data_IF_897413272741
#
_entry.id   IF_897413272741
#
_cell.length_a   1.000
_cell.length_b   1.000
_cell.length_c   1.000
_cell.angle_alpha   90.00
_cell.angle_beta   90.00
_cell.angle_gamma   90.00
#
_symmetry.space_group_name_H-M   'P 1'
#
loop_
_entity.id
_entity.type
_entity.pdbx_description
1 polymer ?
#
# COMPACT_ATOMS: atom_id res chain seq x y z
N UNK A 1 -35.55 -6.78 25.94
CA UNK A 1 -35.16 -7.82 26.86
C UNK A 1 -34.41 -6.98 28.02
N UNK A 2 -32.49 -6.87 27.46
CA UNK A 2 -31.59 -6.48 28.61
C UNK A 2 -32.45 -5.11 29.36
N UNK A 3 -33.31 -4.00 28.14
CA UNK A 3 -33.88 -2.92 29.07
C UNK A 3 -34.46 -3.39 30.17
N UNK A 4 -35.69 -4.68 29.79
CA UNK A 4 -36.67 -4.77 30.65
C UNK A 4 -36.34 -5.39 31.73
N UNK A 5 -34.85 -6.65 31.90
CA UNK A 5 -34.33 -7.07 32.72
C UNK A 5 -33.74 -5.76 33.66
N UNK A 6 -33.19 -4.84 33.29
CA UNK A 6 -32.35 -3.46 33.98
C UNK A 6 -33.59 -3.06 34.89
N UNK A 7 -34.67 -3.45 34.44
CA UNK A 7 -35.93 -2.58 35.77
C UNK A 7 -36.47 -1.57 35.88
N UNK A 8 -35.55 -0.41 34.75
CA UNK A 8 -36.03 0.81 35.03
C UNK A 8 -36.76 1.55 34.18
N UNK A 9 -36.92 3.07 34.40
CA UNK A 9 -37.87 3.52 32.84
C UNK A 9 -37.17 4.69 32.18
N UNK A 10 -35.72 4.28 32.27
CA UNK A 10 -34.73 5.64 31.63
C UNK A 10 -34.00 4.83 32.12
N UNK A 11 -32.52 4.30 31.22
CA UNK A 11 -31.83 3.94 31.35
C UNK A 11 -30.50 4.92 30.39
N UNK A 12 -29.53 5.23 31.18
CA UNK A 12 -28.76 6.01 30.41
C UNK A 12 -27.41 5.07 30.31
N UNK A 13 -26.80 6.03 29.22
CA UNK A 13 -25.48 4.96 29.16
C UNK A 13 -24.31 5.40 30.18
N UNK A 14 -22.98 4.63 30.60
CA UNK A 14 -22.58 4.74 31.69
C UNK A 14 -21.13 5.12 31.38
N UNK A 15 -20.13 6.05 31.80
CA UNK A 15 -18.78 5.97 31.56
C UNK A 15 -17.87 5.87 32.56
N UNK A 16 -16.39 5.88 32.43
CA UNK A 16 -15.73 5.93 33.60
C UNK A 16 -15.03 6.92 34.03
N UNK A 17 -15.40 7.76 33.27
CA UNK A 17 -14.78 9.23 32.86
C UNK A 17 -16.19 10.33 33.46
N UNK A 18 -15.56 11.28 34.64
CA UNK A 18 -16.71 12.19 34.63
C UNK A 18 -16.63 13.44 33.59
N UNK A 19 -17.33 13.79 32.84
CA UNK A 19 -17.15 15.17 31.94
C UNK A 19 -18.85 16.14 31.88
N UNK A 20 -19.19 17.32 31.91
CA UNK A 20 -17.88 18.21 31.55
C UNK A 20 -16.99 18.56 32.69
N UNK A 21 -17.97 18.61 34.37
CA UNK A 21 -17.82 19.12 35.40
C UNK A 21 -17.39 18.11 36.76
N UNK A 22 -16.40 17.77 36.63
CA UNK A 22 -15.75 17.30 37.81
C UNK A 22 -16.03 17.52 39.08
N UNK A 23 -16.25 18.52 39.46
CA UNK A 23 -16.65 19.01 40.51
C UNK A 23 -18.46 18.10 41.17
N UNK A 24 -18.80 17.26 40.17
CA UNK A 24 -19.92 16.66 40.49
C UNK A 24 -19.90 15.29 41.00
N UNK A 25 -18.21 15.01 40.34
CA UNK A 25 -18.23 13.67 40.96
C UNK A 25 -18.74 12.92 42.39
N UNK A 26 -18.80 13.80 43.38
CA UNK A 26 -18.99 13.28 44.74
C UNK A 26 -20.87 12.93 45.09
N UNK A 27 -21.27 13.69 44.22
CA UNK A 27 -23.10 13.92 43.99
C UNK A 27 -23.07 12.67 43.19
N UNK A 28 -22.92 11.79 42.48
CA UNK A 28 -22.51 10.13 41.74
C UNK A 28 -22.63 9.44 42.80
N UNK A 29 -24.11 8.43 42.79
CA UNK A 29 -24.67 7.58 44.00
C UNK A 29 -22.63 6.63 43.24
N UNK A 30 -22.40 5.89 44.80
CA UNK A 30 -21.70 4.96 45.06
C UNK A 30 -21.96 3.51 44.27
N UNK A 31 -20.73 3.07 43.24
CA UNK A 31 -21.13 2.09 42.89
C UNK A 31 -20.52 1.26 42.98
N UNK A 32 -20.41 -0.04 43.91
CA UNK A 32 -19.64 -1.26 43.89
C UNK A 32 -18.38 -1.43 42.94
N UNK A 33 -19.18 -1.62 41.50
CA UNK A 33 -18.53 -2.36 40.56
C UNK A 33 -19.32 -1.65 39.15
N UNK A 34 -18.97 -1.41 38.51
CA UNK A 34 -18.76 -0.47 36.59
C UNK A 34 -18.47 1.11 36.56
N UNK A 35 -19.26 1.02 35.93
CA UNK A 35 -19.26 3.03 35.15
C UNK A 35 -19.54 3.37 36.16
N UNK A 36 -19.77 4.82 36.65
CA UNK A 36 -20.16 5.31 37.75
C UNK A 36 -21.09 6.87 37.01
N UNK A 37 -20.55 7.10 35.68
CA UNK A 37 -21.03 8.78 35.52
C UNK A 37 -21.71 8.43 34.45
N UNK A 38 -22.71 9.19 34.09
CA UNK A 38 -23.29 9.14 32.52
C UNK A 38 -23.02 9.70 31.81
N UNK A 39 -22.96 9.57 30.56
CA UNK A 39 -23.06 9.57 29.09
C UNK A 39 -24.28 10.01 28.08
N UNK A 40 -24.44 11.05 28.32
CA UNK A 40 -25.59 11.71 26.63
C UNK A 40 -25.52 11.01 25.45
N UNK A 41 -24.50 10.44 25.02
CA UNK A 41 -24.52 9.88 23.71
C UNK A 41 -25.37 8.59 23.75
N UNK A 42 -26.29 8.27 24.64
CA UNK A 42 -27.02 6.71 24.58
C UNK A 42 -27.93 6.77 25.55
N UNK A 43 -29.33 6.82 25.69
CA UNK A 43 -30.77 6.70 26.83
C UNK A 43 -31.50 5.75 26.24
N UNK A 44 -32.25 5.28 26.36
CA UNK A 44 -33.31 4.31 26.36
C UNK A 44 -34.33 4.35 27.60
N UNK A 45 -35.73 4.50 26.78
CA UNK A 45 -36.38 4.90 27.98
C UNK A 45 -37.84 4.39 27.46
N UNK A 46 -39.18 4.59 28.63
CA UNK A 46 -40.17 4.73 27.89
C UNK A 46 -40.65 6.04 27.40
N UNK A 47 -41.33 5.88 25.78
CA UNK A 47 -41.24 7.16 25.98
C UNK A 47 -41.89 8.36 26.44
N UNK A 48 -43.01 8.07 27.54
CA UNK A 48 -43.92 9.41 28.11
C UNK A 48 -42.26 9.88 29.06
N UNK A 49 -41.24 9.02 29.82
CA UNK A 49 -40.64 9.37 30.89
C UNK A 49 -39.37 9.86 30.06
N UNK A 50 -39.26 9.78 28.78
CA UNK A 50 -37.73 10.43 28.23
C UNK A 50 -38.60 11.56 28.02
N UNK A 51 -39.95 11.85 27.41
CA UNK A 51 -40.16 12.96 26.93
C UNK A 51 -40.42 14.02 27.83
N UNK A 52 -40.85 13.81 29.06
CA UNK A 52 -40.57 14.58 30.69
C UNK A 52 -39.31 14.75 31.15
N UNK A 53 -38.30 14.52 30.30
CA UNK A 53 -37.12 14.62 30.45
C UNK A 53 -36.13 15.59 29.29
N UNK A 54 -36.85 15.46 28.16
CA UNK A 54 -36.27 16.59 26.95
C UNK A 54 -37.32 17.57 27.38
N UNK A 55 -38.34 17.26 27.60
CA UNK A 55 -39.26 18.84 27.88
C UNK A 55 -38.54 20.11 28.84
N UNK A 56 -37.44 19.42 30.02
CA UNK A 56 -37.04 19.92 30.93
C UNK A 56 -36.11 21.33 29.95
N UNK A 57 -35.75 21.11 29.21
CA UNK A 57 -34.46 21.74 28.28
C UNK A 57 -35.13 23.05 28.14
N UNK A 58 -34.41 24.34 28.91
CA UNK A 58 -34.79 25.53 28.50
C UNK A 58 -33.46 25.98 28.76
N UNK A 59 -32.43 25.20 27.89
CA UNK A 59 -30.84 25.91 27.41
C UNK A 59 -31.00 26.36 26.25
N UNK A 60 -29.81 26.96 25.78
CA UNK A 60 -29.42 27.36 24.53
C UNK A 60 -29.08 26.62 23.40
N UNK A 61 -29.15 26.40 22.69
CA UNK A 61 -28.70 25.12 20.81
C UNK A 61 -27.38 24.69 21.36
N UNK A 62 -26.36 25.50 22.21
CA UNK A 62 -24.70 25.48 22.10
C UNK A 62 -24.38 24.65 23.76
N UNK A 63 -25.55 24.78 24.27
CA UNK A 63 -25.16 24.05 25.81
C UNK A 63 -25.10 22.91 25.89
N UNK A 64 -24.16 22.43 26.80
CA UNK A 64 -24.07 21.39 27.13
C UNK A 64 -24.90 20.05 27.34
N UNK A 65 -25.09 19.26 26.88
CA UNK A 65 -26.41 18.12 26.94
C UNK A 65 -25.62 17.09 27.72
N UNK A 66 -25.50 16.27 27.95
CA UNK A 66 -24.56 15.49 28.93
C UNK A 66 -24.55 16.39 30.55
N UNK A 67 -24.14 18.32 30.14
CA UNK A 67 -24.09 18.25 31.71
C UNK A 67 -25.91 18.91 32.38
N UNK A 68 -26.59 18.91 30.94
CA UNK A 68 -28.09 18.78 31.10
C UNK A 68 -28.43 17.46 31.98
N UNK A 69 -28.65 16.47 31.01
CA UNK A 69 -28.64 15.15 31.72
C UNK A 69 -28.38 14.55 33.11
N UNK A 70 -27.01 14.99 33.69
CA UNK A 70 -26.01 15.11 34.55
C UNK A 70 -27.08 15.73 35.79
N UNK A 71 -27.27 16.94 35.78
CA UNK A 71 -27.93 17.99 36.83
C UNK A 71 -29.53 17.00 36.76
N UNK A 72 -30.03 16.41 36.00
CA UNK A 72 -31.34 15.85 36.11
C UNK A 72 -31.21 14.38 36.75
N UNK A 73 -30.15 14.03 36.38
CA UNK A 73 -29.57 12.54 37.11
C UNK A 73 -29.27 12.35 38.49
N UNK A 74 -28.85 13.98 38.77
CA UNK A 74 -27.96 13.91 40.11
C UNK A 74 -28.85 14.64 41.22
N UNK A 75 -30.05 15.36 40.85
CA UNK A 75 -31.19 15.33 41.79
C UNK A 75 -31.87 13.95 42.40
N UNK A 76 -31.66 13.72 42.99
CA UNK A 76 -32.39 12.53 43.79
C UNK A 76 -33.95 12.03 43.72
N UNK A 77 -34.33 13.72 43.86
CA UNK A 77 -36.02 13.46 43.71
C UNK A 77 -36.25 12.99 42.52
N UNK A 78 -36.08 13.67 41.34
CA UNK A 78 -36.28 13.20 39.93
C UNK A 78 -35.96 12.00 39.68
N UNK A 79 -34.65 11.73 40.15
CA UNK A 79 -34.02 10.25 39.64
C UNK A 79 -34.80 8.91 40.17
N UNK A 80 -35.92 9.48 41.25
CA UNK A 80 -36.24 8.14 41.95
C UNK A 80 -38.09 8.47 41.26
N UNK A 81 -38.73 9.86 41.22
CA UNK A 81 -39.87 9.63 40.25
C UNK A 81 -39.74 9.68 38.79
N UNK A 82 -38.67 9.43 38.09
CA UNK A 82 -38.46 8.84 36.75
C UNK A 82 -37.82 7.69 36.70
N UNK A 83 -37.51 6.92 37.91
CA UNK A 83 -36.52 5.59 37.87
C UNK A 83 -35.59 5.39 37.00
N UNK A 84 -34.70 6.69 37.05
CA UNK A 84 -33.58 6.68 36.14
C UNK A 84 -32.51 6.05 37.03
N UNK A 85 -31.85 5.19 35.87
CA UNK A 85 -30.64 4.09 36.28
C UNK A 85 -29.04 4.44 34.89
N UNK A 86 -27.75 4.09 35.33
CA UNK A 86 -27.37 4.15 34.23
C UNK A 86 -27.06 2.38 33.62
N UNK A 87 -26.52 2.43 32.96
CA UNK A 87 -25.93 1.31 32.43
C UNK A 87 -24.35 0.88 33.17
N UNK A 88 -24.45 0.50 34.11
CA UNK A 88 -22.62 0.53 34.71
C UNK A 88 -21.91 -0.60 34.58
N UNK A 89 -22.35 -1.63 33.83
CA UNK A 89 -21.50 -2.90 33.40
C UNK A 89 -22.15 -2.99 32.20
N UNK A 90 -22.35 -2.22 31.03
CA UNK A 90 -22.16 -1.99 29.17
C UNK A 90 -23.13 -3.19 29.22
N UNK A 91 -24.07 -3.41 29.22
CA UNK A 91 -24.92 -3.99 29.23
C UNK A 91 -25.79 -4.25 27.57
N UNK A 92 -25.65 -2.89 27.44
CA UNK A 92 -26.64 -2.40 26.47
C UNK A 92 -25.49 -1.44 25.88
N UNK A 93 -25.30 -0.49 26.33
CA UNK A 93 -23.97 0.43 26.02
C UNK A 93 -22.94 0.25 26.16
N UNK A 94 -21.81 0.57 25.70
CA UNK A 94 -20.65 0.42 25.20
C UNK A 94 -20.12 1.93 24.98
N UNK A 95 -19.48 2.67 25.54
CA UNK A 95 -18.68 4.16 25.37
C UNK A 95 -17.41 3.60 25.11
N UNK A 96 -16.92 3.83 24.54
CA UNK A 96 -15.21 3.47 24.67
C UNK A 96 -14.10 4.60 24.77
N UNK A 97 -14.43 5.84 25.11
CA UNK A 97 -13.66 6.77 26.32
C UNK A 97 -13.33 6.04 27.34
N UNK A 98 -12.12 5.37 27.11
CA UNK A 98 -11.59 5.01 29.33
C UNK A 98 -12.12 3.58 29.05
N UNK A 99 -12.56 3.06 27.93
CA UNK A 99 -12.85 1.57 27.91
C UNK A 99 -12.15 0.89 26.72
N UNK A 100 -11.19 1.38 25.83
CA UNK A 100 -10.70 0.79 24.36
C UNK A 100 -10.38 -0.60 25.22
N UNK A 101 -9.37 -0.64 26.28
CA UNK A 101 -8.91 -2.14 26.68
C UNK A 101 -9.66 -3.14 27.54
N UNK A 102 -10.80 -2.78 27.62
CA UNK A 102 -12.01 -3.76 27.80
C UNK A 102 -12.87 -4.46 26.52
N UNK A 103 -12.71 -4.14 25.63
CA UNK A 103 -13.29 -4.36 24.86
C UNK A 103 -12.50 -5.17 23.19
N UNK A 104 -13.18 -6.38 23.11
CA UNK A 104 -12.71 -6.53 22.04
C UNK A 104 -13.63 -7.60 20.99
N UNK A 105 -13.40 -7.87 19.89
CA UNK A 105 -14.16 -8.79 18.68
C UNK A 105 -14.51 -10.15 19.09
N UNK A 106 -15.97 -10.27 19.27
CA UNK A 106 -16.35 -11.73 18.85
C UNK A 106 -17.09 -11.86 17.97
N UNK A 107 -16.20 -13.15 17.23
CA UNK A 107 -16.68 -13.83 15.88
C UNK A 107 -17.29 -14.27 16.01
N UNK A 108 -19.12 -14.73 16.18
CA UNK A 108 -19.70 -15.52 15.68
C UNK A 108 -19.76 -16.31 14.19
N UNK A 109 -20.95 -16.92 13.97
CA UNK A 109 -21.04 -17.67 12.54
C UNK A 109 -21.64 -16.55 11.83
N UNK A 110 -22.73 -16.14 12.09
CA UNK A 110 -23.94 -15.15 11.43
C UNK A 110 -22.86 -13.83 11.41
N UNK A 111 -22.37 -13.14 13.01
CA UNK A 111 -22.18 -11.29 12.98
C UNK A 111 -20.68 -11.82 14.04
N UNK A 112 -20.16 -10.32 13.68
CA UNK A 112 -19.27 -9.88 15.07
C UNK A 112 -19.64 -8.99 15.79
N UNK A 113 -19.46 -9.30 16.86
CA UNK A 113 -19.75 -8.28 18.09
C UNK A 113 -18.60 -7.97 18.61
N UNK A 114 -19.04 -6.82 19.82
CA UNK A 114 -17.88 -6.30 20.45
C UNK A 114 -18.66 -7.17 22.52
N UNK A 115 -17.85 -7.46 22.42
CA UNK A 115 -17.98 -8.15 24.03
C UNK A 115 -16.79 -7.25 24.99
N UNK A 116 -17.49 -6.98 26.26
CA UNK A 116 -16.43 -6.27 27.03
C UNK A 116 -16.02 -7.27 28.32
N UNK A 117 -14.43 -7.77 28.54
CA UNK A 117 -14.22 -8.76 29.00
C UNK A 117 -14.02 -8.48 30.28
N UNK A 118 -14.53 -7.07 30.58
CA UNK A 118 -14.05 -6.76 32.28
C UNK A 118 -15.71 -7.47 33.14
N UNK A 119 -16.56 -7.19 32.45
CA UNK A 119 -18.29 -7.30 33.18
C UNK A 119 -18.91 -8.64 32.68
N UNK A 120 -18.00 -9.10 31.16
CA UNK A 120 -18.21 -9.97 30.44
C UNK A 120 -19.43 -10.17 30.09
N UNK A 121 -19.72 -9.01 29.46
CA UNK A 121 -21.34 -7.99 28.27
C UNK A 121 -20.99 -8.72 27.18
N UNK A 122 -22.42 -8.62 26.50
CA UNK A 122 -21.94 -8.12 24.88
C UNK A 122 -23.29 -7.09 24.82
N UNK A 123 -22.18 -5.89 25.02
CA UNK A 123 -23.25 -4.87 24.39
C UNK A 123 -23.60 -4.86 23.21
N UNK A 124 -25.07 -3.73 22.84
CA UNK A 124 -25.93 -3.73 21.66
C UNK A 124 -25.45 -2.46 20.86
N UNK A 125 -25.23 -1.26 22.03
CA UNK A 125 -24.53 -0.27 21.24
C UNK A 125 -23.17 0.14 21.34
N UNK A 126 -22.80 0.57 20.16
CA UNK A 126 -21.01 0.78 20.79
C UNK A 126 -21.00 2.20 20.49
N UNK A 127 -20.60 2.66 20.84
CA UNK A 127 -20.21 4.61 21.36
C UNK A 127 -18.84 4.66 21.31
N UNK A 128 -18.52 5.56 19.91
CA UNK A 128 -17.29 6.32 20.11
C UNK A 128 -17.03 7.13 20.58
N UNK A 129 -17.17 7.50 21.72
CA UNK A 129 -17.54 9.34 22.15
C UNK A 129 -15.94 9.76 22.20
N UNK A 130 -15.64 11.08 22.34
CA UNK A 130 -14.75 11.74 22.45
C UNK A 130 -13.60 11.80 21.44
N UNK A 131 -12.18 11.12 21.42
CA UNK A 131 -11.60 10.28 20.24
C UNK A 131 -10.99 9.36 20.31
N UNK A 132 -12.22 8.62 20.40
CA UNK A 132 -12.39 6.57 20.25
C UNK A 132 -12.48 6.77 18.51
N UNK A 133 -12.93 7.71 18.09
CA UNK A 133 -13.78 7.74 16.75
C UNK A 133 -12.90 6.53 15.77
N UNK A 134 -11.57 6.98 15.24
CA UNK A 134 -10.50 5.86 14.95
C UNK A 134 -10.55 4.47 15.15
N UNK A 135 -10.91 4.04 16.58
CA UNK A 135 -11.00 2.94 17.27
C UNK A 135 -12.90 2.24 16.56
N UNK A 136 -13.70 3.11 17.02
CA UNK A 136 -14.94 3.14 16.92
C UNK A 136 -15.26 2.78 14.75
N UNK A 137 -14.22 2.91 13.90
CA UNK A 137 -14.25 3.02 12.49
C UNK A 137 -13.60 1.10 12.75
N UNK A 138 -12.21 0.69 13.45
CA UNK A 138 -12.03 0.05 13.38
C UNK A 138 -12.87 -1.79 13.36
N UNK A 139 -13.93 -1.19 14.66
CA UNK A 139 -14.72 -2.36 14.37
C UNK A 139 -15.86 -1.44 14.04
N UNK A 140 -15.78 -1.17 13.18
CA UNK A 140 -16.99 -1.23 11.90
C UNK A 140 -16.91 -1.90 10.70
N UNK A 141 -15.52 -1.71 10.43
CA UNK A 141 -15.03 -2.79 9.54
C UNK A 141 -15.26 -4.22 9.58
N UNK A 142 -16.05 -4.66 10.92
CA UNK A 142 -16.10 -5.41 11.08
C UNK A 142 -17.59 -6.21 11.40
N UNK A 143 -18.53 -5.35 12.68
CA UNK A 143 -19.45 -5.17 13.40
C UNK A 143 -20.83 -4.99 12.26
N UNK A 144 -21.76 -4.80 11.95
CA UNK A 144 -22.38 -6.82 12.43
C UNK A 144 -21.41 -7.45 11.65
N UNK A 145 -21.69 -7.58 10.27
CA UNK A 145 -21.79 -8.03 9.05
C UNK A 145 -20.80 -7.55 8.09
N UNK A 146 -20.12 -6.61 8.68
CA UNK A 146 -19.33 -5.73 7.49
C UNK A 146 -18.20 -7.11 6.70
N UNK A 147 -17.59 -7.57 7.98
CA UNK A 147 -16.63 -8.62 7.36
C UNK A 147 -16.76 -10.04 8.24
N UNK A 148 -16.63 -10.94 8.26
CA UNK A 148 -16.54 -12.84 8.63
C UNK A 148 -15.63 -13.73 8.25
N UNK A 149 -15.34 -14.76 8.74
CA UNK A 149 -14.29 -15.46 8.25
C UNK A 149 -15.05 -16.36 7.16
N UNK A 150 -16.60 -16.61 7.21
CA UNK A 150 -17.20 -17.44 6.70
C UNK A 150 -17.42 -16.73 4.81
N UNK A 151 -17.76 -15.90 4.94
CA UNK A 151 -18.34 -15.22 4.18
C UNK A 151 -17.64 -13.77 3.58
N UNK A 152 -16.53 -13.65 3.87
CA UNK A 152 -15.92 -12.59 3.98
C UNK A 152 -16.23 -10.72 3.72
N UNK A 153 -16.29 -10.05 2.69
CA UNK A 153 -16.73 -8.65 2.88
C UNK A 153 -18.21 -8.40 2.87
N UNK A 154 -18.89 -8.63 3.59
CA UNK A 154 -20.71 -8.81 3.27
C UNK A 154 -20.82 -6.79 2.62
N UNK A 155 -19.93 -6.08 2.27
CA UNK A 155 -20.58 -4.86 2.69
C UNK A 155 -19.24 -4.15 0.96
N UNK A 156 -18.49 -5.29 0.55
CA UNK A 156 -17.47 -4.35 -0.29
C UNK A 156 -18.31 -4.30 -1.43
N UNK A 157 -19.10 -5.01 -1.98
CA UNK A 157 -19.75 -5.04 -3.33
C UNK A 157 -21.43 -4.15 -3.21
N UNK A 158 -21.47 -3.78 -1.94
CA UNK A 158 -22.32 -2.98 -2.26
C UNK A 158 -22.37 -1.34 -2.69
N UNK A 159 -23.57 -1.48 -3.62
CA UNK A 159 -23.68 0.03 -4.26
C UNK A 159 -22.13 0.49 -4.78
N UNK A 160 -21.60 -1.26 -5.53
CA UNK A 160 -21.48 -0.69 -6.49
C UNK A 160 -21.77 0.12 -7.98
N UNK A 161 -20.92 0.82 -9.17
CA UNK A 161 -21.06 1.54 -10.21
C UNK A 161 -20.64 0.49 -11.07
N UNK A 162 -22.02 0.20 -11.74
CA UNK A 162 -21.00 -0.90 -13.44
C UNK A 162 -20.66 0.16 -14.40
N UNK A 163 -19.35 0.29 -14.56
CA UNK A 163 -18.71 1.66 -15.94
C UNK A 163 -19.38 0.69 -16.88
N UNK A 164 -19.43 -0.17 -17.69
CA UNK A 164 -19.93 -0.56 -18.73
C UNK A 164 -21.68 -0.30 -18.74
N UNK A 165 -22.20 0.04 -18.20
CA UNK A 165 -23.79 0.47 -18.43
C UNK A 165 -23.75 1.76 -18.26
N UNK A 166 -22.83 2.66 -18.33
CA UNK A 166 -22.55 4.33 -18.40
C UNK A 166 -22.91 4.46 -19.60
N UNK A 167 -23.57 5.41 -20.20
CA UNK A 167 -23.68 6.03 -21.35
C UNK A 167 -22.02 6.52 -21.74
N UNK A 168 -21.84 7.54 -20.87
CA UNK A 168 -20.31 7.99 -21.05
C UNK A 168 -19.39 7.96 -19.54
N UNK A 169 -18.49 7.32 -19.75
CA UNK A 169 -17.27 7.07 -18.77
C UNK A 169 -16.58 8.34 -17.87
N UNK A 170 -17.01 8.48 -16.83
CA UNK A 170 -16.28 9.20 -15.86
C UNK A 170 -14.75 10.20 -16.52
N UNK A 171 -14.98 11.54 -16.21
CA UNK A 171 -13.60 12.00 -16.21
C UNK A 171 -12.97 12.04 -15.09
N UNK A 172 -11.32 11.70 -15.67
CA UNK A 172 -10.45 11.57 -13.81
C UNK A 172 -9.37 12.54 -14.42
N UNK A 173 -8.88 13.27 -13.54
CA UNK A 173 -7.82 13.75 -13.08
C UNK A 173 -6.95 13.22 -12.37
N UNK A 174 -5.55 12.60 -13.30
CA UNK A 174 -4.51 11.72 -12.62
C UNK A 174 -3.42 12.72 -11.91
N UNK A 175 -3.39 12.91 -10.73
CA UNK A 175 -2.14 13.59 -10.30
C UNK A 175 -0.64 12.51 -9.65
N UNK A 176 0.34 12.65 -10.46
CA UNK A 176 1.66 11.88 -10.63
C UNK A 176 2.51 12.66 -9.88
N UNK A 177 3.13 12.17 -8.44
CA UNK A 177 3.98 12.83 -7.57
C UNK A 177 5.64 12.24 -7.99
N UNK A 178 6.40 13.18 -8.21
CA UNK A 178 7.48 12.79 -8.22
C UNK A 178 8.41 13.58 -6.99
N UNK A 179 8.70 13.17 -5.78
CA UNK A 179 8.82 13.50 -4.77
C UNK A 179 10.59 13.57 -4.27
N UNK A 180 10.97 12.32 -5.31
CA UNK A 180 12.47 12.05 -4.54
C UNK A 180 13.08 11.25 -5.84
N UNK A 181 14.01 10.80 -5.92
CA UNK A 181 14.79 10.13 -7.16
C UNK A 181 14.32 8.59 -7.25
N UNK A 182 13.11 8.44 -7.92
CA UNK A 182 12.62 7.32 -8.07
C UNK A 182 13.41 6.51 -9.34
N UNK A 183 13.98 5.47 -9.22
CA UNK A 183 14.26 4.03 -9.92
C UNK A 183 12.63 3.84 -10.97
N UNK A 184 13.50 3.15 -12.53
CA UNK A 184 12.17 2.83 -13.53
C UNK A 184 11.01 3.53 -13.49
N UNK A 185 10.99 5.04 -13.71
CA UNK A 185 10.31 6.01 -14.03
C UNK A 185 9.84 6.15 -15.37
N UNK A 186 11.19 5.82 -16.16
CA UNK A 186 9.96 5.40 -17.86
C UNK A 186 9.22 4.28 -18.06
N UNK A 187 9.39 3.17 -16.83
CA UNK A 187 8.36 1.85 -16.65
C UNK A 187 7.24 2.66 -16.40
N UNK A 188 7.32 3.18 -15.00
CA UNK A 188 6.30 4.03 -14.34
C UNK A 188 4.92 4.52 -15.49
N UNK A 189 6.03 5.51 -16.43
CA UNK A 189 4.66 6.74 -17.58
C UNK A 189 4.44 5.42 -18.52
N UNK A 190 5.17 4.13 -18.93
CA UNK A 190 4.94 3.24 -19.67
C UNK A 190 3.20 2.48 -19.19
N UNK A 191 3.57 2.59 -17.46
CA UNK A 191 2.34 1.91 -16.94
C UNK A 191 1.42 2.68 -16.95
N UNK A 192 1.58 4.07 -17.13
CA UNK A 192 -0.12 4.87 -17.08
C UNK A 192 -0.16 4.86 -17.99
N UNK A 193 0.35 4.96 -19.20
CA UNK A 193 -0.03 4.74 -20.35
C UNK A 193 -0.95 3.36 -20.93
N UNK A 194 -0.34 2.06 -20.68
CA UNK A 194 -0.95 1.17 -20.53
C UNK A 194 -2.22 0.56 -19.58
N UNK A 195 -2.53 1.70 -18.78
CA UNK A 195 -3.68 1.92 -17.57
C UNK A 195 -4.83 1.44 -18.46
N UNK A 196 -6.16 0.55 -18.20
CA UNK A 196 -7.51 -0.20 -18.76
C UNK A 196 -8.33 1.16 -18.75
N UNK A 197 -8.33 2.37 -19.17
CA UNK A 197 -9.06 3.36 -19.07
C UNK A 197 -9.16 4.25 -20.38
N UNK A 198 -10.17 4.78 -21.01
CA UNK A 198 -10.40 5.19 -22.33
C UNK A 198 -9.40 6.75 -21.81
N UNK A 199 -8.06 6.74 -22.71
CA UNK A 199 -7.40 8.03 -22.65
C UNK A 199 -7.90 9.81 -22.53
N UNK A 200 -8.67 9.81 -23.35
CA UNK A 200 -9.09 10.84 -23.47
C UNK A 200 -10.37 11.43 -22.34
N UNK A 201 -10.43 10.31 -21.45
CA UNK A 201 -10.92 10.49 -20.20
C UNK A 201 -10.14 10.80 -19.02
N UNK A 202 -9.20 10.81 -19.70
CA UNK A 202 -7.89 11.29 -18.59
C UNK A 202 -7.32 12.93 -18.48
N UNK A 203 -7.18 13.21 -17.50
CA UNK A 203 -6.40 15.03 -17.16
C UNK A 203 -4.94 14.35 -16.86
N UNK A 204 -3.97 14.50 -17.30
CA UNK A 204 -2.85 13.89 -16.39
C UNK A 204 -1.84 15.44 -15.80
N UNK A 205 -2.00 15.59 -14.69
CA UNK A 205 -1.23 16.88 -13.99
C UNK A 205 0.51 15.67 -13.49
N UNK A 206 1.47 16.87 -13.64
CA UNK A 206 2.54 15.49 -13.47
C UNK A 206 3.52 16.89 -12.51
N UNK A 207 3.63 16.66 -11.10
CA UNK A 207 4.14 17.21 -10.34
C UNK A 207 6.36 16.72 -10.62
N UNK A 208 7.16 17.44 -10.18
CA UNK A 208 8.42 16.93 -10.12
C UNK A 208 8.91 17.95 -9.62
N UNK A 209 9.57 16.91 -8.52
CA UNK A 209 10.61 18.16 -7.76
C UNK A 209 12.01 17.76 -8.01
N UNK A 210 12.50 16.71 -8.60
CA UNK A 210 13.47 16.10 -8.94
C UNK A 210 14.09 16.60 -10.68
N UNK A 211 15.23 17.43 -10.57
CA UNK A 211 15.84 18.01 -11.47
C UNK A 211 16.70 16.62 -12.48
N UNK A 212 16.84 15.36 -11.97
CA UNK A 212 17.02 14.38 -12.51
C UNK A 212 16.21 13.93 -13.26
N UNK A 213 14.87 13.75 -13.15
CA UNK A 213 13.71 13.35 -13.51
C UNK A 213 13.80 14.44 -14.86
N UNK A 214 13.86 15.53 -15.22
CA UNK A 214 13.08 15.97 -16.09
C UNK A 214 13.40 15.59 -17.31
N UNK A 215 14.69 15.08 -17.92
CA UNK A 215 15.22 14.39 -19.31
C UNK A 215 13.84 13.48 -19.14
N UNK A 216 13.40 12.15 -18.33
CA UNK A 216 12.40 11.46 -18.20
C UNK A 216 11.25 11.85 -18.93
N UNK A 217 10.65 12.77 -17.88
CA UNK A 217 9.42 13.82 -18.34
C UNK A 217 9.17 14.21 -19.54
N UNK A 218 10.23 15.13 -19.85
CA UNK A 218 10.17 15.65 -21.26
C UNK A 218 9.86 14.85 -22.69
N UNK A 219 11.17 13.92 -22.23
CA UNK A 219 10.61 12.73 -23.07
C UNK A 219 9.73 11.98 -23.36
N UNK A 220 8.48 11.50 -22.13
CA UNK A 220 7.39 11.25 -22.35
C UNK A 220 6.50 12.10 -22.52
N UNK A 221 6.82 13.42 -22.41
CA UNK A 221 5.70 14.54 -23.05
C UNK A 221 5.88 14.65 -24.34
N UNK A 222 6.68 14.73 -24.74
CA UNK A 222 7.13 14.41 -26.25
C UNK A 222 6.64 13.63 -27.23
N UNK A 223 6.31 11.99 -26.56
CA UNK A 223 6.03 11.11 -27.32
C UNK A 223 4.26 10.71 -26.75
N UNK A 224 3.59 11.25 -25.79
CA UNK A 224 2.35 11.14 -25.19
C UNK A 224 1.60 12.16 -24.57
N UNK A 225 1.76 13.45 -24.96
CA UNK A 225 1.00 14.26 -24.73
C UNK A 225 -0.20 14.69 -25.58
N UNK A 226 -0.32 14.02 -26.56
CA UNK A 226 -2.04 14.08 -27.44
C UNK A 226 -2.71 12.45 -26.90
N UNK A 227 -2.25 11.63 -26.45
CA UNK A 227 -2.89 10.73 -26.14
C UNK A 227 -4.18 11.34 -24.70
N UNK A 228 -3.81 11.84 -23.94
CA UNK A 228 -4.34 12.21 -22.87
C UNK A 228 -5.64 13.26 -23.08
N UNK A 229 -6.62 13.57 -22.38
CA UNK A 229 -7.25 14.70 -22.80
C UNK A 229 -6.40 16.11 -22.23
N UNK A 230 -5.82 16.50 -21.45
CA UNK A 230 -4.64 17.18 -21.00
C UNK A 230 -3.81 16.96 -20.17
N UNK A 231 -2.72 17.51 -20.14
CA UNK A 231 -1.27 17.16 -19.90
C UNK A 231 -1.12 18.44 -19.22
N UNK A 232 -0.49 18.57 -17.91
CA UNK A 232 0.15 19.65 -17.40
C UNK A 232 1.36 18.96 -16.32
N UNK A 233 2.84 19.71 -17.03
CA UNK A 233 3.76 19.45 -16.17
C UNK A 233 4.01 20.67 -15.40
N UNK A 234 4.68 20.48 -14.17
CA UNK A 234 5.12 21.44 -12.82
C UNK A 234 6.18 20.92 -12.49
N UNK A 235 7.26 21.73 -13.38
CA UNK A 235 8.83 21.31 -12.66
C UNK A 235 9.64 22.06 -11.25
N UNK A 236 10.87 21.30 -11.06
CA UNK A 236 11.41 21.56 -9.97
C UNK A 236 11.43 23.40 -9.43
N UNK A 237 11.70 24.18 -10.71
CA UNK A 237 11.48 25.41 -11.20
C UNK A 237 10.64 26.45 -10.26
N UNK A 238 9.34 25.79 -9.69
CA UNK A 238 8.54 26.02 -8.95
C UNK A 238 8.59 26.36 -7.84
N UNK A 239 9.60 25.43 -7.31
CA UNK A 239 10.14 25.06 -5.97
C UNK A 239 8.61 24.92 -4.71
N UNK A 240 7.88 24.17 -5.15
CA UNK A 240 6.77 23.68 -4.68
C UNK A 240 6.81 22.63 -3.40
N UNK A 241 6.41 22.68 -1.93
CA UNK A 241 6.54 22.10 -1.31
C UNK A 241 5.48 20.39 -1.78
N UNK A 242 5.63 19.35 -1.52
CA UNK A 242 4.88 18.50 -1.70
C UNK A 242 3.54 18.38 -0.97
N UNK A 243 3.56 19.37 -0.16
CA UNK A 243 1.96 19.23 0.10
C UNK A 243 1.47 20.79 -0.62
N UNK A 244 1.56 21.28 -1.22
CA UNK A 244 1.40 22.58 -2.16
C UNK A 244 1.33 21.97 -4.04
N UNK A 245 2.12 21.28 -4.03
CA UNK A 245 2.11 20.15 -5.32
C UNK A 245 0.61 19.49 -5.26
N UNK A 246 0.69 18.87 -4.01
CA UNK A 246 -0.45 18.07 -4.03
C UNK A 246 -1.86 18.42 -3.44
N UNK A 247 -1.94 19.70 -3.34
CA UNK A 247 -3.53 20.86 -3.36
C UNK A 247 -3.34 21.35 -4.37
N UNK A 248 -2.80 21.75 -5.17
CA UNK A 248 -2.32 22.27 -7.02
C UNK A 248 -3.06 20.60 -7.48
N UNK A 249 -2.83 20.01 -7.85
CA UNK A 249 -3.10 19.03 -8.51
C UNK A 249 -4.52 18.49 -8.12
N UNK A 250 -5.26 18.57 -7.02
CA UNK A 250 -6.47 18.26 -6.63
C UNK A 250 -7.55 19.21 -6.68
N UNK A 251 -6.77 21.11 -6.65
CA UNK A 251 -7.61 22.27 -6.71
C UNK A 251 -7.46 21.77 -8.35
N UNK A 252 -6.97 21.49 -9.13
CA UNK A 252 -7.19 21.45 -10.67
C UNK A 252 -8.24 20.66 -10.98
N UNK A 253 -8.68 19.69 -10.36
CA UNK A 253 -10.08 18.68 -10.51
C UNK A 253 -11.39 19.75 -9.36
N UNK A 254 -10.96 19.89 -8.49
CA UNK A 254 -12.05 20.88 -7.81
C UNK A 254 -12.33 21.96 -8.35
N UNK A 255 -11.45 22.84 -9.27
CA UNK A 255 -12.34 23.75 -9.84
C UNK A 255 -13.03 23.19 -11.28
N UNK A 256 -12.69 22.19 -11.65
CA UNK A 256 -13.12 21.63 -13.35
C UNK A 256 -14.33 20.75 -12.87
N UNK A 257 -15.65 21.61 -13.28
CA UNK A 257 -16.82 21.18 -13.37
C UNK A 257 -16.99 19.61 -13.99
N UNK A 258 -16.33 19.34 -14.85
CA UNK A 258 -16.30 18.16 -15.62
C UNK A 258 -14.94 17.38 -14.84
N UNK A 259 -14.48 17.32 -13.85
CA UNK A 259 -13.47 16.67 -13.22
C UNK A 259 -14.76 15.38 -12.37
N UNK A 260 -14.76 14.65 -12.55
CA UNK A 260 -15.60 13.55 -11.40
C UNK A 260 -14.98 12.98 -10.77
N UNK A 261 -13.67 12.73 -10.57
CA UNK A 261 -12.55 11.46 -9.69
C UNK A 261 -11.31 11.97 -9.78
N UNK A 262 -10.74 12.49 -8.77
CA UNK A 262 -8.99 12.38 -8.84
C UNK A 262 -8.40 11.24 -7.77
N UNK A 263 -7.65 10.92 -9.10
CA UNK A 263 -6.63 9.77 -8.89
C UNK A 263 -5.37 9.83 -8.83
N UNK A 264 -5.15 10.08 -7.22
CA UNK A 264 -3.01 10.67 -6.87
C UNK A 264 -2.67 9.51 -6.51
N UNK A 265 -1.24 9.45 -7.37
CA UNK A 265 -0.47 8.04 -7.20
C UNK A 265 1.10 8.97 -7.37
N UNK A 266 1.86 8.05 -6.51
CA UNK A 266 3.43 8.49 -6.63
C UNK A 266 3.87 8.02 -7.20
N UNK A 267 5.12 8.50 -7.91
CA UNK A 267 6.43 7.92 -8.60
C UNK A 267 6.61 6.32 -8.62
N UNK A 268 6.65 6.06 -7.14
CA UNK A 268 7.25 4.73 -6.24
C UNK A 268 6.00 3.59 -6.47
N UNK A 269 4.87 4.24 -6.98
CA UNK A 269 3.80 3.03 -7.15
C UNK A 269 3.87 2.59 -8.20
N UNK A 270 4.00 1.17 -8.36
CA UNK A 270 3.83 0.06 -9.46
C UNK A 270 2.32 -0.35 -9.89
N UNK A 271 1.74 -0.28 -10.28
CA UNK A 271 0.40 -0.73 -10.71
C UNK A 271 0.76 -1.93 -11.71
N UNK A 272 0.57 -3.30 -11.32
CA UNK A 272 0.65 -3.80 -11.82
C UNK A 272 -0.50 -4.27 -12.33
N UNK A 273 -1.96 -4.00 -12.15
CA UNK A 273 -3.03 -4.30 -12.47
C UNK A 273 -3.08 -3.56 -13.27
N UNK A 274 -3.90 -3.51 -14.76
CA UNK A 274 -4.42 -2.51 -15.69
C UNK A 274 -5.32 -1.58 -15.38
N UNK A 275 -6.58 -2.71 -14.45
CA UNK A 275 -7.74 -2.47 -14.60
C UNK A 275 -7.93 -1.23 -13.03
N UNK A 276 -6.79 -0.87 -12.27
CA UNK A 276 -6.93 -0.47 -10.77
C UNK A 276 -7.72 0.74 -10.59
N UNK A 277 -7.42 1.53 -11.77
CA UNK A 277 -8.60 3.03 -11.82
C UNK A 277 -9.85 2.62 -11.66
N UNK A 278 -10.38 1.44 -12.93
CA UNK A 278 -11.96 1.03 -13.08
C UNK A 278 -12.79 0.19 -11.84
N UNK A 279 -11.81 -0.37 -11.80
CA UNK A 279 -11.98 -1.18 -9.99
C UNK A 279 -12.26 -0.20 -8.52
N UNK A 280 -11.11 0.75 -8.88
CA UNK A 280 -11.97 1.82 -7.40
C UNK A 280 -12.74 2.85 -7.98
N UNK A 281 -12.66 2.94 -9.09
CA UNK A 281 -14.57 4.45 -9.52
C UNK A 281 -15.73 2.90 -9.07
N UNK A 282 -15.46 1.97 -9.78
CA UNK A 282 -17.04 0.60 -9.78
C UNK A 282 -16.91 0.43 -8.18
N UNK A 283 -16.40 0.56 -7.07
CA UNK A 283 -16.24 0.30 -5.28
C UNK A 283 -17.43 1.66 -5.28
N UNK A 284 -16.98 2.94 -5.89
CA UNK A 284 -18.55 3.84 -5.79
C UNK A 284 -18.20 4.58 -4.41
N UNK A 285 -17.22 4.84 -3.73
CA UNK A 285 -16.76 5.26 -2.57
C UNK A 285 -16.21 6.53 -2.38
N UNK A 286 -16.35 7.87 -1.32
CA UNK A 286 -15.77 8.94 -1.39
C UNK A 286 -14.17 8.74 -1.16
N UNK A 287 -13.70 8.23 -0.71
CA UNK A 287 -12.05 7.86 -0.95
C UNK A 287 -11.83 6.14 -0.47
N UNK A 288 -11.49 5.65 -2.06
CA UNK A 288 -10.92 4.62 -1.73
C UNK A 288 -9.30 4.13 -1.26
N UNK A 289 -8.32 3.39 -0.80
CA UNK A 289 -6.70 3.93 -1.18
C UNK A 289 -6.88 1.77 -1.57
N UNK A 290 -5.84 2.19 -2.37
CA UNK A 290 -5.19 0.66 -3.17
C UNK A 290 -4.17 0.93 -2.32
N UNK A 291 -4.16 -0.25 -1.98
CA UNK A 291 -3.04 -1.08 -1.02
C UNK A 291 -1.45 -1.91 -1.97
N UNK A 292 -0.77 -1.21 -2.18
CA UNK A 292 0.36 -1.86 -3.03
C UNK A 292 1.02 -2.83 -1.37
N UNK A 293 1.22 -3.85 -1.80
CA UNK A 293 2.01 -5.00 -1.01
C UNK A 293 3.76 -4.67 -0.56
N UNK A 294 3.87 -3.51 -1.64
CA UNK A 294 5.39 -3.35 -1.38
C UNK A 294 5.73 -1.80 -0.84
N UNK A 295 5.05 -0.81 -0.89
CA UNK A 295 5.22 0.39 -0.31
C UNK A 295 4.01 0.80 0.37
N UNK A 296 3.65 1.33 1.68
CA UNK A 296 2.36 1.73 2.58
C UNK A 296 2.34 3.30 2.08
N UNK A 297 2.14 3.72 0.77
CA UNK A 297 1.95 5.04 1.00
C UNK A 297 1.29 4.99 -0.94
N UNK A 298 -0.02 5.56 -0.71
CA UNK A 298 0.13 6.70 -2.22
C UNK A 298 -0.69 5.80 -3.74
N UNK A 299 -2.07 5.39 -3.20
CA UNK A 299 -3.28 5.80 -4.04
C UNK A 299 -4.71 6.24 -3.26
N UNK A 300 -4.83 7.27 -3.89
CA UNK A 300 -6.48 7.51 -3.18
C UNK A 300 -7.46 8.16 -4.38
N UNK A 301 -8.10 7.62 -4.76
CA UNK A 301 -9.50 8.17 -5.52
C UNK A 301 -10.68 8.82 -4.31
N UNK A 302 -10.69 10.05 -4.70
CA UNK A 302 -11.64 10.64 -4.15
C UNK A 302 -12.53 11.77 -4.64
N UNK A 303 -13.97 11.75 -4.12
CA UNK A 303 -15.04 12.51 -3.92
C UNK A 303 -15.55 12.71 -2.80
N UNK A 304 -14.69 14.08 -2.79
CA UNK A 304 -15.44 14.95 -1.37
C UNK A 304 -13.81 15.60 -1.03
N UNK A 305 -13.81 16.98 -1.74
CA UNK A 305 -12.78 18.08 -1.51
C UNK A 305 -13.51 19.43 -0.77
N UNK A 306 -14.69 18.97 -0.18
CA UNK A 306 -15.12 20.05 1.03
C UNK A 306 -15.03 20.10 2.36
N UNK A 307 -14.49 18.94 2.78
CA UNK A 307 -14.67 18.79 4.32
C UNK A 307 -13.24 18.18 5.16
N UNK A 308 -12.17 18.90 4.60
CA UNK A 308 -11.04 17.93 5.86
C UNK A 308 -9.71 19.44 5.57
N UNK A 309 -9.91 20.23 6.96
CA UNK A 309 -8.96 20.78 7.26
C UNK A 309 -7.90 20.29 7.88
N UNK A 310 -6.35 20.59 7.68
CA UNK A 310 -5.66 19.89 8.06
C UNK A 310 -5.30 19.34 9.54
N UNK A 311 -4.41 18.19 9.86
CA UNK A 311 -3.46 18.51 11.05
C UNK A 311 -2.41 17.13 10.48
N UNK A 312 -1.03 17.51 11.10
CA UNK A 312 0.36 16.51 10.48
C UNK A 312 0.56 16.30 11.66
N UNK A 313 1.47 15.35 11.28
CA UNK A 313 2.56 14.71 12.39
C UNK A 313 2.01 13.05 12.63
N UNK A 314 2.78 12.08 12.73
CA UNK A 314 4.46 12.37 12.57
C UNK A 314 5.13 11.19 11.74
N UNK A 315 6.18 11.19 11.12
CA UNK A 315 6.88 10.10 10.31
C UNK A 315 7.45 9.55 11.29
N UNK A 316 7.38 7.61 10.98
CA UNK A 316 8.32 6.94 11.63
C UNK A 316 9.75 6.73 10.86
N UNK A 317 10.83 7.30 10.81
CA UNK A 317 11.88 7.27 9.80
C UNK A 317 12.42 5.84 9.64
N UNK A 318 12.89 6.06 8.25
CA UNK A 318 13.39 4.28 8.33
C UNK A 318 14.48 3.75 9.25
N UNK A 319 15.24 4.68 10.02
CA UNK A 319 16.39 4.52 10.43
C UNK A 319 15.33 3.69 11.82
N UNK A 320 14.52 4.31 12.26
CA UNK A 320 13.92 3.62 13.20
C UNK A 320 13.28 2.13 13.32
N UNK A 321 12.94 2.10 11.71
CA UNK A 321 12.84 0.57 11.21
C UNK A 321 13.61 -0.33 11.70
N UNK A 322 14.77 0.41 11.06
CA UNK A 322 15.74 -0.68 10.78
C UNK A 322 16.82 -1.17 12.34
N UNK A 323 16.67 0.42 13.27
CA UNK A 323 16.77 -0.10 14.76
C UNK A 323 16.17 -1.04 15.43
N UNK A 324 14.62 -1.17 15.33
CA UNK A 324 14.26 -2.16 15.77
C UNK A 324 13.94 -3.45 15.40
N UNK A 325 14.50 -3.89 14.31
CA UNK A 325 14.58 -5.03 13.30
C UNK A 325 16.03 -5.44 13.61
N UNK A 326 16.62 -4.55 14.09
CA UNK A 326 18.01 -4.94 14.80
C UNK A 326 17.94 -5.79 15.70
N UNK A 327 17.32 -5.15 16.97
CA UNK A 327 16.84 -5.71 18.41
C UNK A 327 16.05 -6.50 18.81
N UNK A 328 15.43 -7.05 17.07
CA UNK A 328 14.95 -8.34 17.54
C UNK A 328 15.15 -8.90 16.63
N UNK A 329 16.64 -9.22 16.31
CA UNK A 329 17.57 -9.77 15.70
C UNK A 329 17.21 -10.14 14.63
N UNK A 330 16.91 -9.49 13.70
CA UNK A 330 16.30 -9.65 12.15
C UNK A 330 16.52 -8.53 11.31
N UNK A 331 17.14 -9.43 10.26
CA UNK A 331 17.79 -8.66 9.01
C UNK A 331 16.85 -8.46 7.85
N UNK A 332 16.33 -7.40 7.51
CA UNK A 332 15.78 -6.84 6.06
C UNK A 332 16.84 -7.66 4.88
N UNK A 333 16.18 -8.41 4.06
CA UNK A 333 16.59 -8.78 2.88
C UNK A 333 15.89 -8.14 1.53
N UNK A 334 16.34 -7.73 0.56
CA UNK A 334 15.93 -7.16 -0.67
C UNK A 334 15.03 -8.59 -1.35
N UNK A 335 14.07 -8.24 -1.71
CA UNK A 335 12.78 -8.95 -2.27
C UNK A 335 13.52 -8.81 -3.82
N UNK A 336 13.75 -10.03 -4.47
CA UNK A 336 13.61 -10.16 -6.04
C UNK A 336 12.47 -11.30 -6.37
N UNK A 337 11.82 -10.43 -6.89
CA UNK A 337 10.97 -11.18 -7.30
C UNK A 337 10.75 -11.94 -8.72
N UNK A 338 11.52 -13.56 -8.73
CA UNK A 338 11.43 -14.44 -10.05
C UNK A 338 10.30 -14.85 -9.54
N UNK A 339 9.59 -15.77 -10.81
CA UNK A 339 8.41 -16.31 -10.46
C UNK A 339 8.34 -17.55 -9.36
N UNK A 340 7.25 -17.68 -8.60
CA UNK A 340 7.53 -18.65 -7.55
C UNK A 340 7.59 -20.37 -8.23
N UNK A 341 9.30 -20.94 -8.37
CA UNK A 341 9.44 -21.82 -8.66
C UNK A 341 9.12 -23.03 -7.44
N UNK A 342 8.39 -23.87 -8.16
CA UNK A 342 8.22 -25.33 -7.09
C UNK A 342 9.44 -25.78 -6.64
N UNK A 343 9.57 -26.57 -5.20
CA UNK A 343 10.53 -26.95 -5.00
C UNK A 343 11.48 -28.11 -6.11
N UNK A 344 10.60 -28.86 -6.46
CA UNK A 344 11.01 -29.50 -7.52
C UNK A 344 11.71 -28.60 -8.51
N UNK A 345 12.00 -27.46 -9.59
CA UNK A 345 12.05 -26.37 -10.40
C UNK A 345 13.22 -26.16 -9.65
N UNK A 346 13.09 -25.70 -8.38
CA UNK A 346 14.28 -25.23 -7.09
C UNK A 346 15.62 -26.33 -7.40
N UNK A 347 15.40 -27.81 -7.55
CA UNK A 347 16.22 -28.94 -7.81
C UNK A 347 17.01 -28.56 -8.79
N UNK A 348 15.76 -28.47 -9.89
CA UNK A 348 16.22 -28.68 -11.08
C UNK A 348 16.97 -28.03 -12.25
N UNK A 349 16.93 -26.44 -11.26
CA UNK A 349 17.63 -25.45 -12.07
C UNK A 349 19.32 -25.42 -11.52
N UNK A 350 19.37 -26.12 -10.49
CA UNK A 350 20.95 -26.25 -10.10
C UNK A 350 21.53 -27.67 -10.66
N UNK A 351 20.88 -28.28 -11.68
CA UNK A 351 21.22 -29.06 -12.50
C UNK A 351 22.01 -28.83 -14.05
N UNK A 352 23.55 -28.01 -13.76
CA UNK A 352 23.77 -28.15 -15.40
C UNK A 352 24.34 -29.66 -16.17
N UNK A 353 23.91 -30.09 -16.83
CA UNK A 353 24.23 -30.90 -17.94
C UNK A 353 24.81 -32.38 -17.43
N UNK A 354 23.88 -33.24 -17.38
CA UNK A 354 24.12 -34.39 -17.28
C UNK A 354 24.90 -35.08 -18.71
N UNK A 355 25.97 -34.95 -18.32
CA UNK A 355 27.20 -35.91 -19.01
C UNK A 355 26.61 -37.46 -18.69
N UNK A 356 26.05 -38.02 -20.68
CA UNK A 356 25.75 -39.40 -20.22
C UNK A 356 26.44 -40.30 -20.09
N UNK A 357 27.68 -40.16 -19.66
CA UNK A 357 28.63 -41.38 -19.18
C UNK A 357 29.52 -41.01 -17.83
N UNK A 358 28.85 -39.49 -16.98
CA UNK A 358 29.36 -39.53 -15.66
C UNK A 358 28.61 -38.96 -14.29
N UNK A 359 28.23 -39.68 -13.78
CA UNK A 359 27.24 -39.19 -12.44
C UNK A 359 27.48 -38.26 -11.70
N UNK A 360 28.78 -37.29 -12.29
CA UNK A 360 29.05 -36.09 -11.56
C UNK A 360 27.76 -34.63 -11.68
N UNK A 361 27.45 -34.14 -11.12
CA UNK A 361 26.40 -32.81 -10.85
C UNK A 361 27.50 -31.79 -10.57
N UNK A 362 28.17 -30.89 -11.30
CA UNK A 362 28.78 -29.62 -10.80
C UNK A 362 27.80 -28.66 -10.20
N UNK A 363 28.49 -28.64 -8.90
CA UNK A 363 27.93 -27.75 -7.96
C UNK A 363 28.69 -26.11 -7.95
N UNK A 364 27.86 -24.87 -8.23
CA UNK A 364 28.75 -23.81 -8.07
C UNK A 364 28.32 -22.82 -7.69
N UNK A 365 28.67 -21.94 -6.43
CA UNK A 365 28.18 -20.88 -6.20
C UNK A 365 27.84 -19.51 -6.60
N UNK A 366 28.92 -19.84 -8.38
CA UNK A 366 29.20 -18.48 -8.91
C UNK A 366 29.86 -17.58 -8.77
N UNK A 367 31.56 -18.17 -7.67
CA UNK A 367 32.63 -17.18 -6.86
C UNK A 367 33.30 -17.20 -8.11
N UNK A 368 33.60 -16.08 -8.66
CA UNK A 368 34.69 -15.80 -9.82
C UNK A 368 35.36 -14.02 -9.45
N UNK A 369 36.51 -14.42 -9.33
CA UNK A 369 37.81 -13.60 -9.08
C UNK A 369 37.96 -12.30 -10.17
N UNK A 370 37.77 -12.65 -11.65
CA UNK A 370 38.20 -12.25 -12.38
C UNK A 370 36.73 -12.23 -13.70
N UNK A 371 36.39 -10.50 -13.64
CA UNK A 371 34.97 -10.17 -13.94
C UNK A 371 35.24 -8.87 -15.02
N UNK A 372 35.56 -9.20 -16.51
CA UNK A 372 36.28 -7.87 -17.32
C UNK A 372 35.50 -7.87 -18.54
N UNK A 373 35.40 -6.75 -18.61
CA UNK A 373 35.02 -6.68 -20.33
C UNK A 373 35.78 -6.40 -21.18
N UNK A 374 36.17 -7.32 -22.43
CA UNK A 374 37.25 -7.29 -23.36
C UNK A 374 36.46 -6.25 -24.70
N UNK A 375 37.29 -5.54 -25.35
CA UNK A 375 37.36 -4.46 -26.18
C UNK A 375 38.40 -5.41 -27.35
N UNK A 376 38.00 -5.79 -28.69
CA UNK A 376 38.77 -6.08 -29.64
C UNK A 376 38.62 -5.07 -30.97
N UNK A 377 39.52 -4.52 -31.22
CA UNK A 377 39.74 -3.38 -32.52
C UNK A 377 40.36 -3.75 -33.46
N UNK A 378 40.49 -3.40 -34.75
CA UNK A 378 41.73 -3.86 -36.19
C UNK A 378 42.76 -3.39 -35.84
N UNK A 379 43.04 -2.39 -35.67
CA UNK A 379 44.29 -0.88 -34.89
C UNK A 379 44.78 -1.43 -33.33
N UNK A 380 44.38 -1.96 -33.26
CA UNK A 380 44.97 -2.65 -31.82
C UNK A 380 44.94 -4.60 -31.58
N UNK A 381 44.78 -5.11 -30.58
CA UNK A 381 44.04 -5.95 -30.03
C UNK A 381 43.03 -6.62 -30.70
N UNK A 382 43.00 -7.31 -32.14
CA UNK A 382 42.58 -8.01 -33.07
C UNK A 382 41.92 -9.19 -32.60
N UNK A 383 42.52 -9.75 -31.77
CA UNK A 383 42.59 -11.28 -31.60
C UNK A 383 42.86 -11.48 -30.26
N UNK A 384 43.08 -12.98 -29.57
CA UNK A 384 43.53 -13.57 -28.58
C UNK A 384 44.11 -14.78 -28.94
N UNK A 385 45.09 -14.97 -28.65
CA UNK A 385 46.01 -15.93 -28.72
C UNK A 385 45.30 -17.49 -27.68
N UNK A 386 45.76 -18.10 -28.86
CA UNK A 386 45.46 -20.15 -28.14
C UNK A 386 46.10 -20.21 -26.40
N UNK A 387 44.80 -20.29 -25.76
CA UNK A 387 44.79 -20.30 -24.33
C UNK A 387 44.09 -21.14 -23.85
N UNK A 388 44.22 -21.48 -22.22
CA UNK A 388 43.13 -22.05 -21.52
C UNK A 388 42.58 -21.12 -20.26
N UNK A 389 42.13 -20.90 -19.61
CA UNK A 389 41.43 -19.65 -18.45
C UNK A 389 41.67 -20.29 -17.02
N UNK A 390 42.15 -19.81 -16.74
CA UNK A 390 42.36 -19.86 -14.85
C UNK A 390 40.94 -20.22 -14.16
N UNK A 391 40.39 -20.99 -14.76
CA UNK A 391 38.84 -21.31 -14.10
C UNK A 391 38.13 -22.70 -14.12
N UNK A 392 37.25 -23.11 -13.34
CA UNK A 392 36.65 -24.71 -13.62
C UNK A 392 35.78 -24.22 -15.00
N UNK A 393 34.99 -23.06 -15.31
CA UNK A 393 34.24 -22.88 -16.00
C UNK A 393 34.36 -21.29 -16.33
N UNK A 394 34.69 -21.10 -17.80
CA UNK A 394 34.25 -19.60 -18.35
C UNK A 394 33.01 -18.94 -19.09
N UNK A 395 32.32 -18.11 -18.26
CA UNK A 395 31.13 -17.13 -19.29
C UNK A 395 31.44 -16.16 -19.75
N UNK A 396 31.35 -16.34 -21.46
CA UNK A 396 31.44 -15.26 -22.38
C UNK A 396 30.27 -14.56 -23.06
N UNK A 397 29.73 -13.32 -23.04
CA UNK A 397 28.70 -12.75 -22.81
C UNK A 397 29.07 -11.74 -24.38
N UNK A 398 28.40 -11.83 -25.68
CA UNK A 398 28.47 -11.06 -26.32
C UNK A 398 27.04 -9.55 -26.10
N UNK A 399 28.17 -8.38 -26.48
CA UNK A 399 27.80 -7.22 -25.66
C UNK A 399 27.16 -6.24 -27.08
N UNK A 400 27.55 -6.55 -28.05
CA UNK A 400 26.79 -5.85 -29.42
C UNK A 400 27.02 -6.98 -30.74
N UNK A 401 26.63 -6.25 -31.95
CA UNK A 401 26.40 -7.07 -32.70
C UNK A 401 26.98 -7.54 -34.14
N UNK A 402 27.34 -8.69 -33.80
CA UNK A 402 28.07 -8.84 -35.69
C UNK A 402 27.65 -8.53 -36.74
N UNK A 403 27.99 -8.13 -37.67
CA UNK A 403 27.07 -7.48 -38.79
C UNK A 403 27.23 -5.70 -38.68
N UNK A 404 26.68 -5.36 -37.77
CA UNK A 404 26.32 -4.28 -37.63
C UNK A 404 27.39 -3.68 -36.89
N UNK A 405 27.90 -3.96 -35.18
CA UNK A 405 28.95 -3.45 -34.54
C UNK A 405 30.44 -3.82 -35.08
N UNK A 406 30.52 -4.82 -35.62
CA UNK A 406 31.72 -5.13 -36.05
C UNK A 406 31.43 -6.54 -37.37
N UNK A 407 32.89 -6.64 -37.81
CA UNK A 407 32.97 -7.80 -38.51
C UNK A 407 34.19 -9.44 -38.20
N UNK A 408 33.45 -10.27 -38.36
CA UNK A 408 34.88 -11.45 -38.19
C UNK A 408 34.58 -11.36 -36.44
N UNK A 409 35.94 -11.94 -35.74
CA UNK A 409 35.94 -12.07 -33.94
C UNK A 409 34.99 -13.53 -34.28
N UNK A 410 34.66 -13.89 -32.68
CA UNK A 410 34.37 -15.60 -32.63
C UNK A 410 35.25 -15.65 -31.41
N UNK A 411 35.37 -17.06 -31.35
CA UNK A 411 36.01 -18.20 -30.33
C UNK A 411 36.14 -19.60 -31.50
N UNK A 412 37.53 -20.17 -31.11
CA UNK A 412 37.59 -21.34 -31.98
C UNK A 412 38.47 -22.14 -30.89
N UNK A 413 37.59 -23.48 -30.53
CA UNK A 413 38.39 -24.45 -29.56
C UNK A 413 38.53 -25.28 -30.28
N UNK A 414 41.13 -25.85 -30.73
CA UNK A 414 41.68 -26.18 -30.88
C UNK A 414 41.00 -28.03 -30.73
N UNK A 415 40.62 -28.33 -29.95
CA UNK A 415 40.56 -29.74 -29.91
C UNK A 415 39.81 -30.06 -30.45
N UNK A 416 38.61 -29.85 -30.53
CA UNK A 416 37.13 -29.79 -31.24
C UNK A 416 37.53 -29.33 -32.83
N UNK A 417 38.18 -28.41 -33.38
CA UNK A 417 37.97 -27.39 -35.01
C UNK A 417 36.43 -27.22 -34.56
N UNK A 418 36.18 -26.53 -33.71
CA UNK A 418 35.01 -26.01 -33.61
C UNK A 418 35.15 -24.58 -33.06
N UNK A 419 34.60 -23.72 -34.41
CA UNK A 419 34.75 -22.41 -34.06
C UNK A 419 33.15 -21.59 -33.81
N UNK A 420 33.06 -20.72 -33.07
CA UNK A 420 31.62 -20.26 -32.68
C UNK A 420 32.30 -19.03 -33.22
N UNK A 421 31.05 -18.74 -34.35
CA UNK A 421 30.64 -17.26 -34.11
C UNK A 421 30.00 -16.76 -33.61
N UNK A 422 31.00 -15.29 -33.80
CA UNK A 422 30.56 -14.49 -32.59
C UNK A 422 28.64 -14.22 -31.69
N UNK A 423 28.24 -14.92 -30.82
CA UNK A 423 26.73 -15.11 -30.77
C UNK A 423 26.12 -13.55 -30.47
N UNK A 424 24.55 -14.00 -30.54
CA UNK A 424 23.81 -12.93 -30.57
C UNK A 424 23.41 -12.34 -29.51
N UNK A 425 23.75 -10.19 -29.79
CA UNK A 425 24.06 -9.30 -28.60
C UNK A 425 23.00 -10.38 -27.45
N UNK A 426 23.34 -10.06 -26.22
CA UNK A 426 22.94 -10.87 -24.64
C UNK A 426 23.24 -12.29 -23.88
N UNK A 427 23.47 -13.17 -25.68
CA UNK A 427 24.02 -14.39 -25.80
C UNK A 427 24.76 -14.67 -25.00
N UNK A 428 25.09 -15.94 -23.80
CA UNK A 428 26.11 -16.40 -23.93
C UNK A 428 26.39 -18.00 -24.08
N UNK A 429 28.06 -17.74 -24.31
CA UNK A 429 28.46 -19.03 -24.12
C UNK A 429 29.31 -19.49 -23.27
N UNK A 430 29.18 -21.16 -22.54
CA UNK A 430 29.76 -21.72 -21.68
C UNK A 430 30.97 -22.73 -21.78
N UNK A 431 31.78 -23.14 -21.18
CA UNK A 431 32.78 -23.97 -21.35
C UNK A 431 33.94 -23.92 -20.36
N UNK A 432 34.68 -25.16 -20.17
CA UNK A 432 35.51 -25.54 -18.81
C UNK A 432 36.66 -25.21 -19.51
N UNK A 433 37.25 -24.02 -18.37
CA UNK A 433 38.29 -23.26 -18.52
C UNK A 433 39.80 -23.79 -18.81
N UNK A 434 40.35 -25.04 -17.89
CA UNK A 434 41.29 -25.67 -17.84
C UNK A 434 41.07 -26.79 -18.83
N UNK A 435 42.19 -27.46 -19.36
CA UNK A 435 43.08 -28.96 -19.67
C UNK A 435 41.91 -29.55 -21.52
N UNK A 436 40.85 -29.02 -21.41
CA UNK A 436 39.90 -29.62 -22.45
C UNK A 436 39.69 -28.59 -23.82
N UNK A 437 39.11 -27.46 -23.25
CA UNK A 437 38.94 -26.20 -24.35
C UNK A 437 40.13 -25.25 -24.35
N UNK A 438 40.84 -25.39 -24.38
CA UNK A 438 42.17 -24.67 -25.72
C UNK A 438 41.71 -23.79 -26.71
N UNK A 439 41.13 -22.41 -26.48
CA UNK A 439 40.57 -21.91 -27.31
C UNK A 439 41.60 -20.58 -27.70
N UNK A 440 40.80 -19.52 -28.69
CA UNK A 440 41.71 -18.41 -29.01
C UNK A 440 40.39 -17.73 -29.91
N UNK A 441 40.78 -16.43 -29.43
CA UNK A 441 39.93 -15.02 -29.98
C UNK A 441 39.80 -14.99 -31.62
N UNK A 442 39.20 -15.41 -32.42
CA UNK A 442 39.42 -15.07 -33.47
C UNK A 442 39.49 -13.36 -34.19
N UNK A 443 40.01 -13.05 -35.19
CA UNK A 443 40.63 -11.38 -35.76
C UNK A 443 38.94 -10.91 -35.95
N UNK A 444 38.96 -9.69 -34.85
CA UNK A 444 38.24 -8.85 -35.63
C UNK A 444 38.45 -8.15 -36.91
N UNK A 445 37.63 -8.29 -37.83
CA UNK A 445 38.23 -7.70 -39.00
C UNK A 445 37.90 -6.21 -39.51
N UNK A 446 36.72 -5.33 -39.10
CA UNK A 446 36.43 -4.08 -38.92
C UNK A 446 35.31 -4.30 -37.85
N UNK A 447 35.18 -2.50 -37.32
CA UNK A 447 34.71 -2.04 -36.15
C UNK A 447 35.34 -2.62 -35.01
N UNK A 448 33.97 -2.79 -33.45
CA UNK A 448 34.65 -2.68 -32.19
C UNK A 448 33.85 -3.85 -31.58
N UNK A 449 34.21 -5.00 -31.82
CA UNK A 449 33.81 -5.71 -30.65
C UNK A 449 34.08 -5.99 -28.96
N UNK A 450 32.73 -5.81 -28.13
CA UNK A 450 32.83 -6.11 -27.13
C UNK A 450 32.28 -7.60 -26.61
N UNK A 451 32.99 -7.79 -25.37
CA UNK A 451 32.52 -8.98 -24.63
C UNK A 451 32.59 -8.98 -23.04
N UNK A 452 31.86 -9.56 -22.61
CA UNK A 452 31.72 -9.47 -21.08
C UNK A 452 32.34 -11.02 -20.60
N UNK A 453 33.46 -11.50 -19.81
CA UNK A 453 33.95 -12.55 -19.55
C UNK A 453 33.86 -12.71 -17.86
N UNK A 454 34.14 -13.71 -17.64
CA UNK A 454 34.10 -14.02 -16.13
C UNK A 454 34.66 -15.41 -16.23
N UNK A 455 35.30 -15.62 -14.99
CA UNK A 455 36.65 -17.13 -14.85
C UNK A 455 35.70 -17.36 -13.69
N UNK A 456 34.97 -18.32 -13.78
CA UNK A 456 34.01 -19.01 -12.39
C UNK A 456 34.83 -20.14 -12.03
N UNK A 457 34.59 -20.23 -10.51
CA UNK A 457 35.63 -21.17 -9.88
C UNK A 457 36.87 -21.78 -10.24
N UNK A 458 38.01 -20.10 -9.79
CA UNK A 458 39.19 -20.68 -10.32
C UNK A 458 40.12 -21.81 -10.24
#
# INVERSE_FOLDING_TARGET
>A
RKFQEANHKVLFAAEGLIWPDKRLQDKYPSVRSGKRFLNSGGIMGYAPYVNKLVEQWNLHENDDDQLFYTKIYLDPQQRENLNMSLDHKSQIFQNLNGAIDEVLLKFGTERVRVRNTVYDTLPVIVHGNANTKMYLNYLGNYIPNSWNYERGCGVCDHNMVDLSQLKEYPTVMVGVFIEQPTPFLSQFFQRLVTLDYPKHKLNVFVHNNEVYHERHIQKFWEENKDVFNSFKVVGPEENLSQGEARNMGMGLCRKDPSCDYYFSMDADVMLTNRQTLRILIEQNRCVTVFLSQAILTGVRATRTADETVGLYNQRISAQTIRNRLREAHLCARRPRQGLDLTAVWRRNRLQWAKCSRCEQSLFSQGYAVMNFVVKYTPGRQAYLRPHHDSSTFTINVALNSKGTDFQGGGCRFHRYNCSLDSPRKGWSFMHPGRLTHLHEGLPTTNGTRYIAVSFIDP
#
